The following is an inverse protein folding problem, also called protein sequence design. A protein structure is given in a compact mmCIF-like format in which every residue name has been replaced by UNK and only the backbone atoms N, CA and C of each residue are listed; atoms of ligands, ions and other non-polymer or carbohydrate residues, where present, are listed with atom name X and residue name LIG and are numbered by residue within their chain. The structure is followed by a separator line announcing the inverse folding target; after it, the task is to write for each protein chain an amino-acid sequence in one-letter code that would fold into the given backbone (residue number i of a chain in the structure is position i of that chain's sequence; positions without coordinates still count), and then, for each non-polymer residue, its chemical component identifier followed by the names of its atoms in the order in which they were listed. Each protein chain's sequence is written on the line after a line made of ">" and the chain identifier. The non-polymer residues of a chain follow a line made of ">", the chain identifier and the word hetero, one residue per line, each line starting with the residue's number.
data_IF_377755474172
#
_entry.id   IF_377755474172
#
_cell.length_a   1.000
_cell.length_b   1.000
_cell.length_c   1.000
_cell.angle_alpha   90.00
_cell.angle_beta   90.00
_cell.angle_gamma   90.00
#
_symmetry.space_group_name_H-M   'P 1'
#
loop_
_entity.id
_entity.type
_entity.pdbx_description
1 polymer ?
#
# COMPACT_ATOMS: atom_id res chain seq x y z
N UNK A 1 -36.10 13.59 -1.74
CA UNK A 1 -35.43 13.46 -1.02
C UNK A 1 -34.30 12.58 -1.25
N UNK A 2 -34.10 12.21 -2.02
CA UNK A 2 -32.52 11.36 -2.60
C UNK A 2 -31.74 12.73 -3.00
N UNK A 3 -31.83 13.89 -2.99
CA UNK A 3 -30.77 15.13 -3.64
C UNK A 3 -30.04 15.99 -2.59
N UNK A 4 -31.34 15.79 -1.63
CA UNK A 4 -30.97 16.11 -0.09
C UNK A 4 -29.59 15.61 0.52
N UNK A 5 -29.85 13.93 0.50
CA UNK A 5 -28.95 13.17 1.44
C UNK A 5 -27.32 13.05 0.35
N UNK A 6 -27.37 13.59 -1.03
CA UNK A 6 -26.42 13.13 -2.03
C UNK A 6 -25.47 14.46 -1.48
N UNK A 7 -26.77 15.60 -1.45
CA UNK A 7 -25.66 17.21 -1.28
C UNK A 7 -25.08 17.30 0.12
N UNK A 8 -25.61 16.67 1.44
CA UNK A 8 -25.32 16.45 2.55
C UNK A 8 -24.49 15.24 2.54
N UNK A 9 -24.02 14.20 2.39
CA UNK A 9 -23.04 13.29 2.41
C UNK A 9 -21.86 14.08 1.23
N UNK A 10 -21.91 14.92 0.59
CA UNK A 10 -20.94 15.61 -0.21
C UNK A 10 -20.09 16.44 0.67
N UNK A 11 -20.83 17.27 2.02
CA UNK A 11 -20.08 17.86 2.53
C UNK A 11 -19.31 17.39 3.81
N UNK A 12 -19.85 16.41 4.43
CA UNK A 12 -19.86 15.58 5.46
C UNK A 12 -17.99 15.36 5.38
N UNK A 13 -17.92 14.63 4.35
CA UNK A 13 -15.94 14.36 3.85
C UNK A 13 -15.21 15.70 3.46
N UNK A 14 -15.64 17.42 3.49
CA UNK A 14 -15.05 18.04 3.54
C UNK A 14 -14.76 18.75 4.98
N UNK A 15 -15.98 18.50 6.25
CA UNK A 15 -15.78 19.31 7.27
C UNK A 15 -14.66 18.11 7.90
N UNK A 16 -15.10 16.52 7.61
CA UNK A 16 -13.72 15.59 8.10
C UNK A 16 -12.09 16.03 7.46
N UNK A 17 -11.99 16.79 6.27
CA UNK A 17 -11.30 16.84 5.74
C UNK A 17 -10.08 18.34 6.58
N UNK A 18 -10.98 19.40 6.58
CA UNK A 18 -10.47 20.65 7.94
C UNK A 18 -10.25 19.88 9.36
N UNK A 19 -10.84 18.87 9.69
CA UNK A 19 -10.70 18.64 11.25
C UNK A 19 -9.85 16.83 11.27
N UNK A 20 -9.15 16.85 9.85
CA UNK A 20 -7.98 15.83 9.62
C UNK A 20 -7.04 16.02 10.70
N UNK A 21 -6.79 14.80 11.21
CA UNK A 21 -5.99 15.13 12.67
C UNK A 21 -4.46 14.13 12.26
N UNK A 22 -3.57 14.74 11.61
CA UNK A 22 -2.73 13.76 11.07
C UNK A 22 -2.20 12.50 11.59
N UNK A 23 -1.99 12.68 12.97
CA UNK A 23 -1.89 11.58 13.89
C UNK A 23 -2.54 10.21 13.80
N UNK A 24 -3.64 10.78 13.99
CA UNK A 24 -5.07 9.92 14.54
C UNK A 24 -6.18 9.46 13.59
N UNK A 25 -6.09 10.70 12.30
CA UNK A 25 -7.29 10.20 11.79
C UNK A 25 -6.63 9.64 10.33
N UNK A 26 -7.16 8.73 9.27
CA UNK A 26 -6.27 7.94 8.33
C UNK A 26 -6.16 9.09 6.94
N UNK A 27 -5.04 9.35 6.36
CA UNK A 27 -5.16 10.35 5.46
C UNK A 27 -6.41 10.03 4.01
N UNK A 28 -7.20 11.21 3.89
CA UNK A 28 -8.09 11.31 2.99
C UNK A 28 -7.96 10.64 1.67
N UNK A 29 -6.49 10.57 1.55
CA UNK A 29 -6.00 10.39 -0.25
C UNK A 29 -5.53 8.77 0.40
N UNK A 30 -5.47 7.87 0.77
CA UNK A 30 -5.11 6.76 1.54
C UNK A 30 -6.48 5.41 0.77
N UNK A 31 -7.31 5.88 1.25
CA UNK A 31 -8.43 4.58 0.89
C UNK A 31 -8.17 4.17 -0.17
N UNK A 32 -8.83 4.67 -1.36
CA UNK A 32 -8.51 4.18 -2.82
C UNK A 32 -7.68 4.19 -3.55
N UNK A 33 -6.18 4.82 -2.88
CA UNK A 33 -4.92 4.81 -3.72
C UNK A 33 -3.79 4.48 -3.13
N UNK A 34 -4.17 3.86 -2.01
CA UNK A 34 -2.63 3.77 -1.12
C UNK A 34 -2.05 2.80 -1.71
N UNK A 35 -2.42 1.67 -2.54
CA UNK A 35 -1.34 0.46 -3.08
C UNK A 35 -0.24 1.38 -4.02
N UNK A 36 -0.85 2.41 -4.40
CA UNK A 36 0.41 3.19 -5.35
C UNK A 36 1.44 3.92 -4.50
N UNK A 37 1.54 4.09 -3.17
CA UNK A 37 2.19 4.92 -2.30
C UNK A 37 2.78 4.06 -2.54
N UNK A 38 2.89 2.82 -2.41
CA UNK A 38 4.19 1.36 -2.10
C UNK A 38 5.48 1.49 -3.49
N UNK A 39 4.84 2.11 -4.38
CA UNK A 39 5.85 2.02 -5.77
C UNK A 39 7.04 3.20 -5.06
N UNK A 40 6.30 4.57 -4.85
CA UNK A 40 7.51 5.68 -4.56
C UNK A 40 7.92 5.13 -3.09
N UNK A 41 7.74 4.66 -2.58
CA UNK A 41 8.29 4.11 -1.09
C UNK A 41 9.08 2.81 -1.04
N UNK A 42 9.15 2.28 -2.10
CA UNK A 42 9.63 0.82 -2.51
C UNK A 42 10.92 1.24 -3.25
N UNK A 43 10.74 2.09 -3.93
CA UNK A 43 12.14 3.09 -4.70
C UNK A 43 12.65 4.08 -3.74
N UNK A 44 12.22 4.76 -2.87
CA UNK A 44 12.83 5.49 -2.13
C UNK A 44 13.90 4.35 -1.04
N UNK A 45 13.66 3.40 -0.35
CA UNK A 45 14.08 2.54 -0.40
C UNK A 45 15.26 1.79 -0.96
N UNK A 46 15.01 1.42 -1.79
CA UNK A 46 16.22 0.45 -2.73
C UNK A 46 16.98 2.11 -3.26
N UNK A 47 16.14 3.36 -3.56
CA UNK A 47 18.08 4.17 -3.71
C UNK A 47 18.50 4.30 -2.39
N UNK A 48 17.91 4.69 -1.25
CA UNK A 48 18.76 4.89 -0.33
C UNK A 48 19.80 3.56 0.07
N UNK A 49 18.97 2.22 0.12
CA UNK A 49 20.01 1.14 0.31
C UNK A 49 21.15 1.23 -1.00
N UNK A 50 20.80 1.35 -2.36
CA UNK A 50 21.45 1.26 -3.23
C UNK A 50 22.80 2.50 -3.41
N UNK A 51 22.19 3.74 -2.77
CA UNK A 51 23.40 5.20 -3.08
C UNK A 51 24.45 4.10 -2.07
N UNK A 52 25.02 3.45 -1.53
CA UNK A 52 26.14 3.63 -0.36
C UNK A 52 26.59 2.19 -0.96
N UNK A 53 25.90 1.16 -1.86
CA UNK A 53 26.29 0.15 -2.30
C UNK A 53 26.59 -0.13 -3.68
N UNK A 54 26.36 0.74 -4.67
CA UNK A 54 26.15 0.51 -6.09
C UNK A 54 27.86 1.57 -6.44
N UNK A 55 28.37 0.16 -7.07
CA UNK A 55 29.89 0.49 -7.84
C UNK A 55 30.01 1.67 -8.36
N UNK A 56 28.91 1.85 -9.10
CA UNK A 56 28.61 2.82 -10.57
C UNK A 56 27.52 3.50 -10.61
N UNK A 57 27.52 4.60 -10.58
CA UNK A 57 25.95 4.96 -11.23
C UNK A 57 24.99 4.68 -12.15
N UNK A 58 25.68 3.83 -13.18
CA UNK A 58 24.85 3.47 -13.85
C UNK A 58 24.52 2.45 -13.83
N UNK A 59 25.31 1.40 -12.66
CA UNK A 59 24.54 0.58 -11.69
C UNK A 59 23.96 0.79 -10.93
N UNK A 60 23.95 1.83 -9.95
CA UNK A 60 23.05 2.20 -8.85
C UNK A 60 21.61 2.16 -9.64
N UNK A 61 21.05 3.25 -10.77
CA UNK A 61 19.75 3.32 -11.33
C UNK A 61 19.11 2.09 -11.94
N UNK A 62 20.06 1.32 -12.38
CA UNK A 62 19.44 -0.19 -12.77
C UNK A 62 19.39 -1.20 -11.81
N UNK A 63 20.07 -1.48 -10.70
CA UNK A 63 20.01 -1.67 -10.02
C UNK A 63 19.25 -1.28 -8.15
N UNK A 64 19.01 -0.39 -8.34
CA UNK A 64 17.87 0.52 -8.16
C UNK A 64 16.20 -0.17 -8.23
N UNK A 65 15.96 -0.24 -9.52
CA UNK A 65 15.23 -0.49 -10.38
C UNK A 65 14.59 -1.83 -10.41
N UNK A 66 15.40 -2.41 -10.21
CA UNK A 66 15.49 -4.33 -10.09
C UNK A 66 15.49 -4.49 -8.67
N UNK A 67 15.67 -3.85 -7.76
CA UNK A 67 15.60 -4.18 -6.05
C UNK A 67 13.64 -3.35 -6.00
N UNK A 68 13.47 -2.37 -6.41
CA UNK A 68 12.00 -1.76 -6.26
C UNK A 68 10.98 -2.79 -6.51
N UNK A 69 11.45 -3.69 -7.99
CA UNK A 69 10.25 -4.47 -8.71
C UNK A 69 10.58 -6.06 -7.43
N UNK A 70 11.84 -6.41 -7.43
CA UNK A 70 11.51 -7.29 -6.30
C UNK A 70 10.86 -6.96 -4.78
N UNK A 71 10.83 -5.77 -4.40
CA UNK A 71 10.60 -5.35 -3.16
C UNK A 71 8.75 -5.61 -3.24
N UNK A 72 8.22 -5.06 -4.58
CA UNK A 72 6.94 -5.17 -5.08
C UNK A 72 6.81 -6.81 -4.81
N UNK A 73 6.89 -7.36 -5.73
CA UNK A 73 6.88 -8.45 -6.49
C UNK A 73 7.27 -9.28 -5.16
N UNK A 74 7.87 -9.30 -4.18
CA UNK A 74 8.22 -10.01 -2.80
C UNK A 74 6.76 -9.79 -2.18
N UNK A 75 6.65 -8.38 -1.77
CA UNK A 75 5.17 -8.29 -0.87
C UNK A 75 3.82 -8.97 -1.41
N UNK A 76 4.06 -8.42 -2.94
CA UNK A 76 2.98 -8.73 -3.62
C UNK A 76 2.35 -10.92 -3.19
N UNK A 77 3.65 -11.51 -3.52
CA UNK A 77 3.92 -12.83 -3.53
C UNK A 77 3.22 -13.22 -1.92
N UNK A 78 3.77 -12.55 -1.45
CA UNK A 78 4.08 -12.88 0.49
C UNK A 78 2.19 -12.60 0.52
N UNK A 79 1.60 -11.57 0.19
CA UNK A 79 0.11 -11.59 0.75
C UNK A 79 -0.53 -12.37 -0.36
N UNK A 80 -0.33 -13.21 -1.16
CA UNK A 80 -0.55 -13.89 -2.15
C UNK A 80 -1.10 -15.39 -1.35
N UNK A 81 0.03 -15.51 -0.74
CA UNK A 81 0.73 -16.98 0.07
C UNK A 81 -0.14 -16.97 0.83
N UNK A 82 0.14 -15.76 2.23
CA UNK A 82 -1.20 -15.64 3.08
C UNK A 82 -2.83 -15.50 2.62
N UNK A 83 -3.19 -15.58 1.96
CA UNK A 83 -4.65 -15.49 1.24
C UNK A 83 -4.70 -17.20 0.94
N UNK A 84 -3.77 -17.73 0.25
CA UNK A 84 -3.93 -18.87 -0.02
C UNK A 84 -4.06 -19.88 1.19
N UNK A 85 -3.22 -19.52 2.10
CA UNK A 85 -3.09 -20.05 3.45
C UNK A 85 -4.52 -20.09 3.96
N UNK A 86 -5.19 -18.63 4.40
CA UNK A 86 -6.88 -18.13 4.95
C UNK A 86 -7.62 -19.70 4.19
N UNK A 87 -7.22 -19.06 2.59
CA UNK A 87 -8.36 -20.27 1.89
C UNK A 87 -8.40 -21.70 2.28
N UNK A 88 -7.23 -22.09 1.67
CA UNK A 88 -7.14 -23.30 2.27
C UNK A 88 -7.32 -24.05 3.50
N UNK A 89 -6.36 -23.65 4.21
CA UNK A 89 -6.15 -24.16 5.57
C UNK A 89 -7.28 -23.51 6.97
N UNK A 90 -7.90 -22.45 6.84
CA UNK A 90 -9.32 -22.13 7.66
C UNK A 90 -10.46 -22.74 7.60
N UNK A 91 -10.90 -23.65 6.01
CA UNK A 91 -11.72 -24.70 6.11
C UNK A 91 -11.31 -25.51 6.43
N UNK A 92 -10.49 -26.39 6.02
CA UNK A 92 -9.62 -27.82 6.63
C UNK A 92 -9.59 -28.23 8.43
N UNK A 93 -9.40 -26.77 8.98
CA UNK A 93 -9.59 -26.51 10.64
C UNK A 93 -10.73 -25.92 11.15
N UNK A 94 -12.05 -25.67 10.05
CA UNK A 94 -13.33 -25.20 10.06
C UNK A 94 -13.95 -26.68 9.99
N UNK A 95 -14.09 -27.50 9.51
CA UNK A 95 -13.84 -28.89 9.36
C UNK A 95 -13.62 -30.01 9.69
N UNK A 96 -12.86 -29.51 11.23
CA UNK A 96 -12.76 -30.85 11.99
C UNK A 96 -13.72 -31.73 11.76
N UNK A 97 -12.99 -32.79 12.56
CA UNK A 97 -13.72 -34.82 12.70
C UNK A 97 -14.91 -33.87 13.28
#
# INVERSE_FOLDING_TARGET
>A
MTLVVWLASGQTGALLALAWRPVLDPAPVGARLWWLLLAPMALGVAMAYKAVRAPTPRAWARQTLVMTAQIIVGMTLAAAALHAVVEWAAPVLAAGP
#
